data_IF_158451341610
#
_entry.id   IF_158451341610
#
_cell.length_a   1.000
_cell.length_b   1.000
_cell.length_c   1.000
_cell.angle_alpha   90.00
_cell.angle_beta   90.00
_cell.angle_gamma   90.00
#
_symmetry.space_group_name_H-M   'P 1'
#
loop_
_entity.id
_entity.type
_entity.pdbx_description
1 polymer ?
#
# COMPACT_ATOMS: atom_id res chain seq x y z
N UNK A 1 10.12 5.80 -6.59
CA UNK A 1 10.41 4.82 -5.73
C UNK A 1 9.25 4.49 -5.47
N UNK A 2 9.40 3.14 -4.61
CA UNK A 2 7.82 2.38 -4.48
C UNK A 2 7.25 2.13 -3.14
N UNK A 3 6.30 2.18 -3.20
CA UNK A 3 5.23 2.77 -2.11
C UNK A 3 3.82 1.50 -2.35
N UNK A 4 3.42 0.69 -0.93
CA UNK A 4 2.39 -0.10 -1.00
C UNK A 4 1.01 0.81 -0.65
N UNK A 5 -0.24 0.70 -0.72
CA UNK A 5 -1.60 0.52 -0.15
C UNK A 5 -2.54 -0.24 0.18
N UNK A 6 -2.70 -0.02 1.36
CA UNK A 6 -3.83 -1.21 1.75
C UNK A 6 -5.11 -0.05 1.81
N UNK A 7 -6.09 -0.84 1.18
CA UNK A 7 -7.70 0.26 0.45
C UNK A 7 -8.23 -1.17 0.20
N UNK A 8 -9.36 -0.57 0.62
CA UNK A 8 -10.80 -0.92 0.05
C UNK A 8 -10.71 -1.14 -1.64
N UNK A 9 -10.89 -2.10 -1.95
CA UNK A 9 -10.68 -2.17 -3.56
C UNK A 9 -11.44 -3.08 -4.26
N UNK A 10 -13.10 -2.77 -4.47
CA UNK A 10 -13.63 -3.49 -5.00
C UNK A 10 -13.14 -4.27 -6.40
N UNK A 11 -13.34 -3.76 -7.21
CA UNK A 11 -12.76 -4.36 -8.60
C UNK A 11 -11.48 -4.25 -8.85
N UNK A 12 -10.86 -5.25 -8.29
CA UNK A 12 -9.21 -5.64 -9.05
C UNK A 12 -8.98 -5.49 -10.00
N UNK A 13 -10.02 -5.51 -11.10
CA UNK A 13 -9.47 -5.63 -12.67
C UNK A 13 -9.67 -3.65 -12.86
N UNK A 14 -10.26 -2.87 -12.29
CA UNK A 14 -10.29 -1.63 -13.06
C UNK A 14 -8.58 -1.18 -13.52
N UNK A 15 -8.53 -0.52 -14.41
CA UNK A 15 -8.23 0.00 -15.16
C UNK A 15 -7.10 1.17 -14.85
N UNK A 16 -8.00 2.40 -13.77
CA UNK A 16 -7.48 3.01 -13.10
C UNK A 16 -8.71 3.11 -11.70
N UNK A 17 -7.35 3.60 -10.32
CA UNK A 17 -7.93 3.72 -8.95
C UNK A 17 -7.77 5.01 -8.57
N UNK A 18 -8.84 5.66 -7.69
CA UNK A 18 -8.41 6.81 -6.70
C UNK A 18 -8.35 6.55 -5.21
N UNK A 19 -7.66 6.92 -4.72
CA UNK A 19 -7.39 6.86 -3.55
C UNK A 19 -7.61 7.66 -2.74
N UNK A 20 -8.30 8.17 -1.19
CA UNK A 20 -8.08 9.31 -0.30
C UNK A 20 -7.33 8.67 0.83
N UNK A 21 -6.22 8.16 1.11
CA UNK A 21 -5.83 7.73 2.45
C UNK A 21 -4.65 8.19 3.15
N UNK A 22 -4.68 7.89 4.49
CA UNK A 22 -3.71 7.96 5.48
C UNK A 22 -2.63 7.64 5.19
N UNK A 23 -1.52 8.04 5.28
CA UNK A 23 0.04 7.84 4.99
C UNK A 23 0.88 7.16 6.55
N UNK A 24 1.35 6.58 6.25
CA UNK A 24 2.44 6.27 7.39
C UNK A 24 3.62 5.64 7.03
N UNK A 25 5.22 5.67 8.09
CA UNK A 25 6.23 5.32 7.31
C UNK A 25 6.82 5.80 5.69
N UNK A 26 6.87 7.08 5.48
CA UNK A 26 7.04 7.61 4.73
C UNK A 26 6.12 7.97 3.19
N UNK A 27 4.94 7.25 3.46
CA UNK A 27 3.85 7.52 2.49
C UNK A 27 3.41 8.14 2.27
N UNK A 28 3.77 9.60 2.93
CA UNK A 28 2.92 11.22 2.83
C UNK A 28 4.31 11.51 1.68
N UNK A 29 5.50 10.97 0.83
CA UNK A 29 6.64 11.48 0.21
C UNK A 29 6.03 10.50 -1.24
N UNK A 30 4.92 9.67 -1.44
CA UNK A 30 4.48 9.53 -2.70
C UNK A 30 3.89 10.91 -3.53
N UNK A 31 4.58 10.64 -4.61
CA UNK A 31 4.23 11.27 -6.09
C UNK A 31 4.02 10.69 -7.27
N UNK A 32 3.62 11.98 -8.44
CA UNK A 32 3.67 11.32 -9.51
C UNK A 32 4.70 10.64 -10.35
N UNK A 33 4.52 9.52 -11.15
CA UNK A 33 5.88 8.53 -11.12
C UNK A 33 5.69 7.06 -10.83
N UNK A 34 5.92 7.35 -9.30
CA UNK A 34 6.36 6.85 -8.55
C UNK A 34 4.87 4.77 -8.87
N UNK A 35 5.73 4.21 -8.25
CA UNK A 35 5.85 2.46 -8.39
C UNK A 35 4.93 2.30 -6.88
N UNK A 36 3.47 1.82 -7.48
CA UNK A 36 2.78 1.72 -5.81
C UNK A 36 2.41 0.14 -6.28
N UNK A 37 2.17 -0.43 -5.19
CA UNK A 37 1.85 -2.12 -5.16
C UNK A 37 0.14 -1.73 -4.08
N UNK A 38 -0.75 -2.35 -5.27
CA UNK A 38 -2.25 -2.04 -4.78
C UNK A 38 -2.54 -3.40 -4.22
N UNK A 39 -2.86 -3.44 -2.13
CA UNK A 39 -3.40 -4.30 -1.50
C UNK A 39 -4.42 -4.13 -1.27
N UNK A 40 -5.61 -4.63 -1.96
CA UNK A 40 -7.06 -5.19 -1.21
C UNK A 40 -7.16 -5.33 0.31
N UNK A 41 -7.71 -4.41 0.79
CA UNK A 41 -7.25 -5.02 2.61
C UNK A 41 -9.02 -6.09 3.11
N UNK A 42 -8.34 -6.94 3.88
CA UNK A 42 -9.14 -8.47 3.82
C UNK A 42 -9.95 -7.92 4.94
N UNK A 43 -10.05 -6.66 5.65
CA UNK A 43 -11.27 -6.10 6.34
C UNK A 43 -12.51 -5.77 5.76
N UNK A 44 -12.03 -5.36 4.39
CA UNK A 44 -13.10 -4.80 3.43
C UNK A 44 -13.47 -6.03 2.52
N UNK A 45 -13.30 -7.63 2.95
CA UNK A 45 -13.34 -8.54 2.02
C UNK A 45 -12.61 -8.82 0.96
N UNK A 46 -11.09 -8.48 1.06
CA UNK A 46 -10.03 -8.47 -0.01
C UNK A 46 -9.83 -9.41 0.33
N UNK A 47 -8.02 -9.30 -0.79
CA UNK A 47 -7.67 -10.93 -0.27
C UNK A 47 -5.66 -10.52 -0.25
N UNK A 48 -5.49 -9.42 -0.27
CA UNK A 48 -4.07 -8.61 -0.20
C UNK A 48 -3.60 -7.73 -1.29
N UNK A 49 -2.23 -8.29 -2.02
CA UNK A 49 -2.04 -7.74 -3.07
C UNK A 49 -2.78 -8.22 -4.49
N UNK A 50 -3.04 -7.69 -5.44
CA UNK A 50 -4.22 -7.62 -6.24
C UNK A 50 -3.81 -7.44 -7.69
N UNK A 51 -2.51 -6.13 -7.75
CA UNK A 51 -2.20 -5.01 -8.80
C UNK A 51 -0.59 -4.52 -8.27
N UNK A 52 -0.12 -3.81 -9.20
CA UNK A 52 0.71 -2.90 -9.45
C UNK A 52 0.24 -1.86 -10.43
N UNK A 53 0.34 -0.54 -9.97
CA UNK A 53 0.29 0.73 -10.84
C UNK A 53 0.96 1.36 -10.77
N UNK A 54 1.32 2.95 -11.84
CA UNK A 54 2.25 3.89 -11.75
C UNK A 54 1.39 5.11 -10.95
N UNK A 55 1.78 6.19 -9.96
CA UNK A 55 0.39 7.22 -9.40
C UNK A 55 0.72 7.83 -10.68
N UNK A 56 -0.42 8.27 -10.79
CA UNK A 56 -0.63 9.65 -12.36
C UNK A 56 -0.86 10.77 -11.19
N UNK A 57 -1.34 10.55 -10.20
CA UNK A 57 -1.50 12.25 -9.59
C UNK A 57 -1.44 11.61 -8.14
N UNK A 58 -0.84 12.70 -7.51
CA UNK A 58 -0.74 13.11 -5.91
C UNK A 58 -1.30 14.15 -5.50
N UNK A 59 -1.77 14.49 -4.64
CA UNK A 59 -2.16 15.46 -3.49
C UNK A 59 -2.28 15.21 -2.31
N UNK A 60 -1.26 16.16 -1.46
CA UNK A 60 -1.62 16.48 -0.02
C UNK A 60 -3.23 16.73 0.64
N UNK A 61 -3.87 15.70 1.41
CA UNK A 61 -4.97 16.22 1.42
C UNK A 61 -4.55 17.25 3.11
N UNK A 62 -5.87 18.59 2.46
CA UNK A 62 -5.52 19.65 3.98
C UNK A 62 -5.48 19.04 5.67
N UNK A 63 -5.29 19.83 6.03
CA UNK A 63 -5.35 19.17 8.40
C UNK A 63 -6.96 20.14 7.55
N UNK A 64 -7.52 18.99 8.54
CA UNK A 64 -9.26 19.85 8.88
C UNK A 64 -8.71 20.76 10.58
N UNK A 65 -9.15 21.86 10.09
CA UNK A 65 -8.79 22.87 11.57
C UNK A 65 -9.25 22.87 12.45
N UNK A 66 -10.55 22.16 12.99
CA UNK A 66 -10.70 21.04 13.97
C UNK A 66 -10.26 20.42 14.57
N UNK A 67 -9.17 19.76 13.75
CA UNK A 67 -8.39 18.40 14.53
C UNK A 67 -7.11 19.10 15.07
N UNK A 68 -6.60 18.76 16.86
CA UNK A 68 -5.87 19.12 16.67
C UNK A 68 -4.51 18.18 16.91
N UNK A 69 -5.26 16.76 16.04
CA UNK A 69 -4.00 15.97 15.44
C UNK A 69 -4.47 15.20 13.94
N UNK A 70 -4.11 15.04 12.92
CA UNK A 70 -4.19 14.57 11.63
C UNK A 70 -3.47 13.60 11.91
N UNK A 71 -3.04 12.35 10.96
CA UNK A 71 -2.10 12.15 10.22
C UNK A 71 -1.91 12.17 8.81
N UNK A 72 -1.02 12.50 8.40
CA UNK A 72 -0.98 13.35 7.00
C UNK A 72 -1.76 12.39 6.05
N UNK A 73 -2.32 12.50 5.08
CA UNK A 73 -3.08 12.29 4.40
C UNK A 73 -2.93 12.45 2.81
N UNK A 74 -2.82 11.90 1.70
CA UNK A 74 -2.45 11.66 0.80
C UNK A 74 -4.14 11.51 -0.19
N UNK A 75 -4.44 12.02 -1.54
CA UNK A 75 -4.90 11.68 -2.82
C UNK A 75 -4.25 11.04 -3.40
N UNK A 76 -4.52 10.08 -4.16
CA UNK A 76 -3.94 9.82 -5.53
C UNK A 76 -4.35 9.02 -6.83
N UNK A 77 -4.27 9.43 -7.73
CA UNK A 77 -4.60 8.53 -8.78
C UNK A 77 -4.09 7.61 -9.26
N UNK A 78 -4.26 6.55 -9.59
CA UNK A 78 -3.54 5.34 -9.83
C UNK A 78 -3.34 4.44 -11.27
N UNK A 79 -2.58 4.21 -12.17
CA UNK A 79 -3.39 3.75 -13.52
C UNK A 79 -2.16 2.29 -13.39
N UNK A 80 -3.37 1.00 -13.01
CA UNK A 80 -2.95 0.27 -13.15
C UNK A 80 -1.90 -1.05 -14.47
N UNK A 81 -1.18 -1.26 -14.18
CA UNK A 81 0.25 -1.96 -14.74
C UNK A 81 0.01 -3.13 -15.17
N UNK A 82 -0.48 -3.93 -14.05
CA UNK A 82 -0.52 -5.41 -14.25
C UNK A 82 -0.73 -5.65 -12.87
N UNK A 83 -1.74 -7.31 -13.22
CA UNK A 83 -2.42 -7.84 -12.14
C UNK A 83 -1.61 -8.97 -11.60
N UNK A 84 -1.45 -9.27 -9.86
CA UNK A 84 -1.03 -10.17 -9.56
C UNK A 84 -1.26 -11.36 -9.85
N UNK A 85 -0.44 -12.65 -9.89
CA UNK A 85 -0.51 -13.81 -10.51
C UNK A 85 -0.55 -14.60 -9.49
N UNK A 86 0.31 -14.16 -7.92
CA UNK A 86 0.32 -15.12 -7.03
C UNK A 86 -0.31 -14.72 -5.60
N UNK A 87 -0.95 -15.10 -4.65
CA UNK A 87 -1.85 -14.61 -3.83
C UNK A 87 -0.41 -13.84 -2.81
N UNK A 88 -0.64 -13.10 -1.77
CA UNK A 88 0.11 -12.47 -0.70
C UNK A 88 -0.76 -11.48 0.05
N UNK A 89 -1.45 -12.02 1.05
CA UNK A 89 -2.32 -11.24 2.19
C UNK A 89 -1.67 -11.45 3.64
N UNK A 90 -2.58 -11.01 4.25
CA UNK A 90 -2.30 -11.77 6.14
C UNK A 90 -2.08 -13.45 6.24
N UNK A 91 -2.51 -13.91 5.57
CA UNK A 91 -2.31 -15.58 5.80
C UNK A 91 -0.85 -16.05 5.34
N UNK A 92 -0.40 -15.19 4.15
CA UNK A 92 0.90 -15.54 4.03
C UNK A 92 2.40 -14.67 4.83
N UNK A 93 1.96 -13.58 5.39
CA UNK A 93 2.21 -12.30 5.83
C UNK A 93 2.40 -12.56 7.63
N UNK A 94 1.56 -12.88 7.81
CA UNK A 94 1.36 -12.82 9.46
C UNK A 94 2.73 -13.47 10.28
N UNK A 95 3.10 -14.86 9.39
CA UNK A 95 3.73 -15.74 9.88
C UNK A 95 5.52 -14.85 10.35
N UNK A 96 6.01 -13.80 9.88
CA UNK A 96 7.00 -12.76 9.61
C UNK A 96 6.60 -12.24 10.66
N UNK A 97 7.32 -12.13 11.94
CA UNK A 97 6.90 -11.73 13.31
C UNK A 97 8.50 -11.77 13.83
N UNK A 98 9.77 -12.21 13.47
CA UNK A 98 10.75 -11.95 13.91
C UNK A 98 11.51 -9.76 13.51
N UNK A 99 11.02 -8.93 14.09
CA UNK A 99 11.31 -7.86 13.16
C UNK A 99 12.82 -7.50 13.36
N UNK A 100 13.59 -8.17 13.24
CA UNK A 100 15.18 -7.52 13.19
C UNK A 100 15.56 -8.56 11.89
N UNK A 101 14.81 -9.19 11.55
CA UNK A 101 15.18 -10.34 10.49
C UNK A 101 15.75 -9.59 9.11
N UNK A 102 15.21 -8.78 8.82
CA UNK A 102 15.48 -7.87 7.46
C UNK A 102 14.62 -8.28 6.44
N UNK A 103 13.66 -8.98 6.65
CA UNK A 103 12.99 -9.51 5.31
C UNK A 103 12.14 -8.71 5.14
N UNK A 104 12.17 -8.93 3.59
CA UNK A 104 10.36 -8.13 3.20
C UNK A 104 9.13 -8.51 3.57
N UNK A 105 9.33 -9.70 3.82
CA UNK A 105 7.71 -10.28 4.42
C UNK A 105 7.42 -9.62 5.96
N UNK A 106 8.36 -9.37 6.41
CA UNK A 106 8.79 -9.09 7.71
C UNK A 106 8.51 -7.45 7.75
N UNK A 107 9.04 -6.80 6.90
CA UNK A 107 8.60 -5.38 6.63
C UNK A 107 6.99 -4.91 6.07
N UNK A 108 6.60 -6.20 5.24
CA UNK A 108 5.23 -6.10 5.11
C UNK A 108 4.34 -6.19 6.18
N UNK A 109 4.82 -7.13 7.34
CA UNK A 109 4.00 -7.98 8.29
C UNK A 109 3.42 -6.64 8.59
N UNK A 110 4.42 -6.18 9.22
CA UNK A 110 4.45 -4.90 10.05
C UNK A 110 3.95 -3.57 9.90
N UNK A 111 4.61 -3.23 8.23
CA UNK A 111 3.73 -1.76 7.81
C UNK A 111 2.37 -2.14 7.76
N UNK A 112 1.98 -3.70 7.46
CA UNK A 112 -0.01 -3.49 7.37
C UNK A 112 -0.73 -4.56 8.16
N UNK A 113 0.03 -5.37 8.64
CA UNK A 113 -0.85 -5.92 9.68
C UNK A 113 -0.42 -6.63 10.83
N UNK A 114 0.94 -5.50 11.63
CA UNK A 114 0.88 -5.14 12.93
C UNK A 114 -0.05 -3.94 13.36
N UNK A 115 -0.06 -2.80 12.56
CA UNK A 115 -1.84 -2.14 13.08
C UNK A 115 -2.74 -2.47 11.73
N UNK A 116 -3.49 -3.30 11.47
CA UNK A 116 -4.43 -3.89 10.29
C UNK A 116 -5.55 -2.43 9.87
N UNK A 117 -4.89 -1.72 9.55
CA UNK A 117 -5.48 -0.33 8.85
C UNK A 117 -5.14 0.09 7.41
N UNK A 118 -5.98 0.66 6.75
CA UNK A 118 -6.20 1.28 5.62
C UNK A 118 -5.20 2.07 5.42
N UNK A 119 -3.99 2.37 4.62
CA UNK A 119 -2.90 3.18 4.42
C UNK A 119 -2.07 3.27 3.94
N UNK A 120 -1.10 4.33 3.04
CA UNK A 120 0.02 4.27 2.34
C UNK A 120 1.45 4.10 2.86
N UNK A 121 2.20 3.33 2.22
CA UNK A 121 3.46 3.42 3.05
C UNK A 121 4.17 3.65 2.26
N UNK A 122 5.84 4.28 2.25
CA UNK A 122 7.00 4.06 2.13
C UNK A 122 7.53 2.12 2.24
N UNK A 123 7.89 1.61 1.05
CA UNK A 123 8.61 1.07 0.93
C UNK A 123 9.41 0.48 0.81
N UNK A 124 10.65 -0.53 1.35
CA UNK A 124 12.22 -0.53 1.12
C UNK A 124 12.70 -1.32 -0.72
N UNK A 125 13.46 -1.01 -0.83
CA UNK A 125 14.01 -1.60 -2.37
C UNK A 125 13.89 -3.28 -2.43
N UNK A 126 14.46 -4.00 -1.10
CA UNK A 126 14.19 -5.24 -1.30
C UNK A 126 12.39 -6.06 -0.94
N UNK A 127 11.56 -5.04 -0.14
CA UNK A 127 10.40 -5.23 -0.47
C UNK A 127 9.98 -4.96 -1.54
N UNK A 128 10.12 -4.11 -2.31
CA UNK A 128 9.68 -3.85 -3.85
C UNK A 128 10.23 -4.60 -4.71
N UNK A 129 11.39 -5.30 -4.65
CA UNK A 129 11.68 -6.54 -5.43
C UNK A 129 10.81 -8.01 -5.29
N UNK A 130 10.81 -8.19 -3.59
CA UNK A 130 10.35 -8.68 -3.14
C UNK A 130 8.40 -9.01 -4.01
N UNK A 131 7.72 -8.27 -4.25
CA UNK A 131 6.65 -7.67 -5.04
C UNK A 131 6.39 -8.09 -5.45
N UNK A 132 7.88 -7.59 -6.75
CA UNK A 132 7.80 -7.92 -8.40
C UNK A 132 7.55 -9.69 -8.65
N UNK A 133 8.09 -10.37 -7.68
CA UNK A 133 7.59 -12.01 -7.74
C UNK A 133 6.25 -12.47 -8.02
N UNK A 134 4.81 -11.48 -7.38
CA UNK A 134 4.17 -11.88 -7.81
C UNK A 134 3.34 -11.66 -8.77
N UNK A 135 3.98 -11.10 -9.74
CA UNK A 135 3.60 -10.29 -10.97
C UNK A 135 3.59 -11.40 -12.09
#
# INVERSE_FOLDING_TARGET
>A
MAYAIKAEIEDPRAETFIFAQKTMYGGKQIAEGDVIFLFASENEGGQGLVARGIVTSSEAVPRHPDLERQTPRVSIAVRRTVLATKLLGRDELKRFKDWNDGRPETELNFKFYRQATNKIVGISDGAALFLEGFF
#
